data_IF_088910479861
#
_entry.id   IF_088910479861
#
_cell.length_a   1.000
_cell.length_b   1.000
_cell.length_c   1.000
_cell.angle_alpha   90.00
_cell.angle_beta   90.00
_cell.angle_gamma   90.00
#
_symmetry.space_group_name_H-M   'P 1'
#
loop_
_entity.id
_entity.type
_entity.pdbx_description
1 polymer ?
#
# COMPACT_ATOMS: atom_id res chain seq x y z
N UNK A 1 4.72 2.89 -14.62
CA UNK A 1 4.86 1.70 -14.87
C UNK A 1 6.47 1.85 -14.86
N UNK A 2 6.99 1.21 -14.10
CA UNK A 2 9.02 1.04 -14.68
C UNK A 2 9.10 0.50 -16.19
N UNK A 3 9.25 1.29 -17.29
CA UNK A 3 9.22 0.81 -18.48
C UNK A 3 10.60 0.98 -18.71
N UNK A 4 11.32 -0.37 -18.30
CA UNK A 4 12.92 -0.49 -18.62
C UNK A 4 13.04 -0.36 -20.35
N UNK A 5 12.71 0.67 -21.05
CA UNK A 5 13.35 0.62 -22.49
C UNK A 5 14.69 0.34 -22.84
N UNK A 6 14.86 -0.98 -22.75
CA UNK A 6 16.23 -1.13 -23.69
C UNK A 6 16.09 -0.75 -25.12
N UNK A 7 17.01 -0.05 -25.87
CA UNK A 7 17.35 0.40 -27.22
C UNK A 7 18.62 -1.01 -27.34
N UNK A 8 17.92 -2.21 -28.07
CA UNK A 8 18.98 -3.36 -28.29
C UNK A 8 19.89 -3.27 -29.87
N UNK A 9 19.07 -2.38 -30.82
CA UNK A 9 19.56 -2.20 -31.74
C UNK A 9 19.05 -0.50 -32.56
N UNK A 10 19.77 -0.19 -33.73
CA UNK A 10 18.54 0.91 -34.30
C UNK A 10 17.33 0.15 -34.62
N UNK A 11 16.07 1.31 -34.06
CA UNK A 11 14.75 0.72 -34.79
C UNK A 11 14.74 -0.53 -34.03
N UNK A 12 14.99 -0.82 -32.95
CA UNK A 12 14.39 -2.25 -31.51
C UNK A 12 14.43 -1.80 -30.33
N UNK A 13 13.15 -1.34 -29.96
CA UNK A 13 13.28 -1.10 -28.49
C UNK A 13 12.67 -2.35 -28.12
N UNK A 14 13.43 -3.22 -26.98
CA UNK A 14 12.66 -4.01 -26.13
C UNK A 14 11.86 -3.37 -24.95
N UNK A 15 10.77 -3.80 -24.70
CA UNK A 15 9.70 -3.18 -23.71
C UNK A 15 9.96 -4.58 -22.47
N UNK A 16 10.79 -4.46 -21.30
CA UNK A 16 10.78 -5.38 -20.40
C UNK A 16 9.39 -4.65 -19.49
N UNK A 17 8.37 -5.46 -18.85
CA UNK A 17 7.47 -5.29 -18.44
C UNK A 17 7.60 -6.26 -16.70
N UNK A 18 8.44 -5.25 -16.05
CA UNK A 18 8.67 -5.14 -14.53
C UNK A 18 6.89 -5.08 -14.02
N UNK A 19 6.95 -6.10 -13.24
CA UNK A 19 5.47 -6.20 -12.13
C UNK A 19 6.18 -4.89 -11.12
N UNK A 20 5.65 -3.53 -10.92
CA UNK A 20 6.19 -2.75 -10.03
C UNK A 20 7.12 -2.24 -10.19
N UNK A 21 7.33 -1.07 -9.24
CA UNK A 21 8.65 -0.13 -9.57
C UNK A 21 9.34 -0.63 -8.58
N UNK A 22 10.93 -0.42 -8.53
CA UNK A 22 12.13 -1.26 -7.76
C UNK A 22 12.06 -0.22 -6.31
N UNK A 23 11.12 0.73 -6.28
CA UNK A 23 10.84 1.50 -5.10
C UNK A 23 10.04 0.86 -4.30
N UNK A 24 8.82 -0.14 -4.72
CA UNK A 24 7.66 -0.49 -4.08
C UNK A 24 8.54 -1.90 -3.67
N UNK A 25 8.94 -2.69 -4.32
CA UNK A 25 10.10 -3.71 -3.85
C UNK A 25 10.58 -3.54 -2.65
N UNK A 26 11.20 -2.53 -2.31
CA UNK A 26 12.27 -2.13 -1.11
C UNK A 26 11.01 -1.88 -0.14
N UNK A 27 10.29 -1.06 -0.12
CA UNK A 27 9.36 -0.85 0.38
C UNK A 27 8.71 -2.01 0.94
N UNK A 28 8.36 -3.24 0.24
CA UNK A 28 7.72 -4.29 0.84
C UNK A 28 8.90 -5.54 1.64
N UNK A 29 9.93 -4.92 0.88
CA UNK A 29 11.23 -5.78 2.17
C UNK A 29 11.55 -5.06 3.12
N UNK A 30 11.35 -3.65 3.02
CA UNK A 30 11.09 -3.37 4.18
C UNK A 30 9.79 -3.28 5.40
N UNK A 31 9.16 -3.44 5.08
CA UNK A 31 7.45 -3.72 5.53
C UNK A 31 8.03 -5.36 6.22
N UNK A 32 8.37 -6.25 5.30
CA UNK A 32 8.85 -7.47 5.87
C UNK A 32 9.86 -7.62 6.48
N UNK A 33 10.65 -6.79 6.48
CA UNK A 33 12.07 -6.99 7.26
C UNK A 33 11.59 -6.24 8.56
N UNK A 34 10.98 -5.32 8.43
CA UNK A 34 10.55 -4.23 10.40
C UNK A 34 9.68 -5.54 11.55
N UNK A 35 8.64 -6.20 10.50
CA UNK A 35 7.78 -7.24 10.67
C UNK A 35 8.47 -8.33 11.73
N UNK A 36 9.53 -8.95 10.97
CA UNK A 36 10.25 -10.08 10.69
C UNK A 36 11.66 -10.12 12.48
N UNK A 37 11.83 -8.42 11.84
CA UNK A 37 12.25 -7.74 13.51
C UNK A 37 11.59 -7.81 14.83
N UNK A 38 10.45 -7.00 14.29
CA UNK A 38 9.28 -7.13 15.94
C UNK A 38 9.45 -8.64 16.23
N UNK A 39 8.70 -9.36 15.30
CA UNK A 39 8.59 -11.17 15.71
C UNK A 39 9.62 -11.51 16.61
N UNK A 40 11.09 -11.20 15.99
CA UNK A 40 12.41 -11.72 16.59
C UNK A 40 12.46 -11.41 18.07
N UNK A 41 12.97 -9.69 18.13
CA UNK A 41 12.45 -9.18 19.35
C UNK A 41 11.41 -9.75 20.54
N UNK A 42 10.11 -9.59 20.06
CA UNK A 42 9.20 -9.98 21.13
C UNK A 42 9.46 -11.46 21.55
N UNK A 43 9.87 -12.37 20.29
CA UNK A 43 9.60 -14.11 20.94
C UNK A 43 10.78 -14.07 22.03
N UNK A 44 12.37 -13.24 21.60
CA UNK A 44 13.09 -13.52 22.80
C UNK A 44 12.93 -12.94 23.98
N UNK A 45 12.13 -11.60 23.55
CA UNK A 45 11.99 -11.29 25.54
C UNK A 45 10.74 -11.76 25.99
N UNK A 46 9.32 -12.10 25.72
CA UNK A 46 8.18 -12.31 26.19
C UNK A 46 8.23 -13.72 26.06
N UNK A 47 9.27 -14.52 25.17
CA UNK A 47 9.21 -15.82 25.18
C UNK A 47 7.66 -16.51 24.67
N UNK A 48 7.10 -15.82 24.15
CA UNK A 48 5.58 -15.93 23.61
C UNK A 48 5.76 -15.65 22.24
N UNK A 49 5.41 -17.01 21.46
CA UNK A 49 5.39 -17.36 20.24
C UNK A 49 3.96 -16.57 19.47
N UNK A 50 2.95 -16.69 20.13
CA UNK A 50 1.55 -15.93 19.47
C UNK A 50 1.84 -14.75 19.86
N UNK A 51 2.71 -14.16 20.39
CA UNK A 51 1.90 -12.27 20.97
C UNK A 51 3.01 -11.82 19.99
N UNK A 52 4.26 -12.80 19.64
CA UNK A 52 5.49 -12.17 18.61
C UNK A 52 5.04 -12.61 17.24
N UNK A 53 4.24 -13.45 16.35
CA UNK A 53 3.50 -13.72 15.82
C UNK A 53 2.58 -12.62 15.10
N UNK A 54 1.62 -12.11 16.48
CA UNK A 54 0.35 -10.91 16.00
C UNK A 54 0.66 -9.95 15.80
N UNK A 55 2.19 -9.38 16.36
CA UNK A 55 2.37 -7.83 16.54
C UNK A 55 3.59 -7.93 15.32
N UNK A 56 4.37 -9.24 15.14
CA UNK A 56 4.90 -8.99 13.48
C UNK A 56 4.57 -8.74 12.52
N UNK A 57 3.48 -9.88 12.47
CA UNK A 57 2.61 -9.69 11.06
C UNK A 57 1.49 -8.47 11.49
N UNK A 58 1.57 -8.29 12.68
CA UNK A 58 0.53 -6.61 12.51
C UNK A 58 1.39 -5.52 12.18
N UNK A 59 2.97 -5.51 12.38
CA UNK A 59 3.72 -4.16 12.20
C UNK A 59 3.73 -4.50 10.47
N UNK A 60 3.97 -6.03 10.17
CA UNK A 60 4.11 -6.19 8.30
C UNK A 60 3.15 -5.46 7.62
N UNK A 61 1.57 -5.79 8.11
CA UNK A 61 0.51 -5.36 7.60
C UNK A 61 -0.10 -4.02 8.02
N UNK A 62 0.79 -3.20 8.72
CA UNK A 62 0.73 -1.98 8.79
C UNK A 62 1.46 -0.82 7.98
N UNK A 63 2.89 -1.31 7.70
CA UNK A 63 3.99 -0.72 7.18
C UNK A 63 3.44 -0.77 5.50
N UNK A 64 2.62 -2.01 5.39
CA UNK A 64 2.22 -2.48 3.88
C UNK A 64 0.96 -1.53 3.78
N UNK A 65 0.41 -1.74 4.85
CA UNK A 65 -0.89 -1.00 4.72
C UNK A 65 -0.75 0.35 4.40
N UNK A 66 0.07 1.48 4.82
CA UNK A 66 0.15 3.05 4.94
C UNK A 66 0.91 3.09 3.23
N UNK A 67 1.85 1.69 3.22
CA UNK A 67 2.58 2.51 1.51
C UNK A 67 1.38 1.76 0.47
N UNK A 68 0.80 0.87 0.28
CA UNK A 68 -0.28 0.71 -0.59
C UNK A 68 -1.24 2.35 -0.40
N UNK A 69 -1.92 2.67 0.70
CA UNK A 69 -2.99 4.03 0.69
C UNK A 69 -2.79 5.01 -0.14
N UNK A 70 -1.23 5.22 0.36
CA UNK A 70 -0.45 6.28 -0.13
C UNK A 70 0.14 6.51 -1.92
N UNK A 71 -0.15 4.81 -2.22
CA UNK A 71 0.01 4.77 -3.57
C UNK A 71 -0.95 4.47 -4.08
N UNK A 72 -2.67 4.36 -3.88
CA UNK A 72 -3.45 4.52 -4.09
C UNK A 72 -4.13 5.52 -4.42
N UNK A 73 -3.86 6.71 -3.53
CA UNK A 73 -3.98 8.03 -3.75
C UNK A 73 -3.42 8.20 -4.74
N UNK A 74 -2.11 8.46 -5.10
CA UNK A 74 -1.20 8.82 -6.15
C UNK A 74 -1.57 8.11 -7.67
N UNK A 75 -1.85 6.78 -7.86
CA UNK A 75 -2.51 6.57 -8.90
C UNK A 75 -4.04 6.51 -9.32
N UNK A 76 -4.81 7.37 -8.34
CA UNK A 76 -6.48 8.59 -8.84
C UNK A 76 -5.78 9.40 -9.34
N UNK A 77 -4.67 10.05 -9.32
CA UNK A 77 -4.29 11.07 -9.96
C UNK A 77 -4.28 11.55 -11.29
N UNK A 78 -3.97 10.83 -12.33
CA UNK A 78 -3.23 10.55 -13.76
C UNK A 78 -4.49 10.37 -14.13
N UNK A 79 -5.41 11.06 -14.48
CA UNK A 79 -6.42 10.63 -15.33
C UNK A 79 -6.87 12.26 -16.27
N UNK A 80 -6.20 12.33 -17.47
CA UNK A 80 -7.20 13.08 -18.59
C UNK A 80 -7.92 12.55 -18.99
N UNK A 81 -9.25 12.77 -19.32
CA UNK A 81 -10.33 13.08 -20.22
C UNK A 81 -11.04 12.13 -20.22
N UNK A 82 -12.28 11.70 -20.53
CA UNK A 82 -13.53 11.22 -19.83
C UNK A 82 -14.00 9.61 -20.76
N UNK A 83 -13.59 9.60 -21.67
CA UNK A 83 -13.36 8.42 -22.90
C UNK A 83 -12.33 7.51 -22.48
N UNK A 84 -11.26 7.60 -22.34
CA UNK A 84 -9.83 6.96 -21.88
C UNK A 84 -9.96 6.98 -20.00
N UNK A 85 -11.49 7.36 -20.17
CA UNK A 85 -11.32 7.19 -18.47
C UNK A 85 -11.92 5.87 -18.01
N UNK A 86 -12.79 5.23 -19.10
CA UNK A 86 -13.45 3.81 -19.05
C UNK A 86 -12.31 2.27 -19.35
N UNK A 87 -11.84 2.92 -20.35
CA UNK A 87 -10.47 1.71 -19.82
C UNK A 87 -9.54 2.28 -19.07
N UNK A 88 -9.27 3.10 -18.31
CA UNK A 88 -8.37 3.57 -17.17
C UNK A 88 -9.16 2.69 -15.98
N UNK A 89 -10.72 3.44 -15.92
CA UNK A 89 -11.01 2.80 -14.59
C UNK A 89 -11.63 1.33 -14.95
N UNK A 90 -10.87 0.45 -15.72
CA UNK A 90 -10.89 -0.76 -15.86
C UNK A 90 -9.44 -0.98 -14.84
N UNK A 91 -8.82 -0.45 -15.70
CA UNK A 91 -7.43 -0.72 -15.07
C UNK A 91 -6.66 -0.20 -13.95
N UNK A 92 -7.46 0.50 -13.39
CA UNK A 92 -7.38 0.98 -11.80
C UNK A 92 -8.41 0.77 -11.10
N UNK A 93 -9.38 -0.18 -11.35
CA UNK A 93 -10.14 -1.16 -10.92
C UNK A 93 -9.39 -2.49 -10.57
N UNK A 94 -9.03 -3.44 -11.55
CA UNK A 94 -8.45 -4.32 -11.58
C UNK A 94 -7.04 -4.44 -10.54
N UNK A 95 -6.59 -3.26 -10.94
CA UNK A 95 -5.56 -2.79 -9.90
C UNK A 95 -5.92 -2.92 -8.32
N UNK A 96 -6.33 -1.99 -8.36
CA UNK A 96 -7.45 -2.09 -6.66
C UNK A 96 -7.92 -3.19 -6.41
N UNK A 97 -8.42 -4.34 -7.21
CA UNK A 97 -8.81 -5.44 -7.26
C UNK A 97 -7.32 -6.50 -6.41
N UNK A 98 -6.99 -6.20 -7.78
CA UNK A 98 -5.25 -7.13 -7.23
C UNK A 98 -4.68 -6.65 -5.77
N UNK A 99 -4.72 -5.51 -5.87
CA UNK A 99 -4.02 -5.29 -4.33
C UNK A 99 -5.05 -5.39 -3.33
N UNK A 100 -6.55 -5.50 -3.21
CA UNK A 100 -7.01 -5.96 -2.74
C UNK A 100 -7.11 -7.58 -2.25
N UNK A 101 -6.81 -8.45 -3.24
CA UNK A 101 -6.74 -9.81 -3.22
C UNK A 101 -5.11 -9.83 -2.27
N UNK A 102 -4.02 -9.42 -2.53
CA UNK A 102 -2.86 -9.21 -2.08
C UNK A 102 -3.24 -9.17 -0.59
N UNK A 103 -3.68 -7.98 0.18
CA UNK A 103 -4.26 -7.86 1.34
C UNK A 103 -4.63 -8.79 1.69
N UNK A 104 -5.78 -9.48 1.34
CA UNK A 104 -6.67 -10.68 1.51
C UNK A 104 -5.87 -11.91 1.75
N UNK A 105 -4.81 -11.95 0.73
CA UNK A 105 -3.93 -13.01 1.13
C UNK A 105 -2.59 -12.86 2.33
N UNK A 106 -2.07 -11.64 2.56
CA UNK A 106 -1.79 -11.61 3.56
C UNK A 106 -2.23 -11.64 4.88
N UNK A 107 -3.21 -11.02 4.81
CA UNK A 107 -4.66 -11.56 5.93
C UNK A 107 -4.64 -12.61 6.08
N UNK A 108 -4.93 -13.37 5.15
CA UNK A 108 -5.24 -15.12 5.76
C UNK A 108 -3.92 -15.80 5.89
N UNK A 109 -2.77 -15.34 5.19
CA UNK A 109 -1.31 -15.75 5.73
C UNK A 109 -1.08 -16.12 6.95
N UNK A 110 -1.05 -14.46 7.82
CA UNK A 110 -1.17 -14.01 8.76
C UNK A 110 -2.10 -15.19 9.87
N UNK A 111 -3.10 -15.48 9.26
CA UNK A 111 -4.10 -15.93 10.13
C UNK A 111 -3.62 -17.27 10.53
N UNK A 112 -3.50 -18.38 9.33
CA UNK A 112 -2.82 -19.62 9.31
C UNK A 112 -1.96 -19.37 10.37
N UNK A 113 -0.63 -18.55 10.02
CA UNK A 113 0.41 -18.50 10.49
C UNK A 113 0.09 -18.33 12.49
N UNK A 114 -0.75 -17.65 12.41
CA UNK A 114 -1.34 -17.50 13.87
C UNK A 114 -1.91 -18.71 14.44
N UNK A 115 -3.19 -19.01 13.66
CA UNK A 115 -3.80 -20.65 14.17
C UNK A 115 -3.13 -21.97 14.13
N UNK A 116 -1.57 -21.76 13.91
CA UNK A 116 -1.01 -22.94 13.43
C UNK A 116 0.28 -22.81 15.03
N UNK A 117 0.37 -22.09 15.75
CA UNK A 117 0.48 -22.00 16.93
C UNK A 117 0.29 -22.53 18.51
N UNK A 118 1.14 -23.35 19.39
CA UNK A 118 0.41 -24.09 20.33
C UNK A 118 -0.07 -22.89 21.57
N UNK A 119 -1.66 -22.79 21.39
CA UNK A 119 -2.05 -21.78 22.50
C UNK A 119 -3.56 -22.58 22.29
N UNK A 120 -4.63 -21.72 23.44
CA UNK A 120 -5.60 -22.67 23.59
C UNK A 120 -6.85 -21.18 24.26
N UNK A 121 -8.13 -21.02 23.16
CA UNK A 121 -8.87 -20.39 24.11
C UNK A 121 -9.78 -19.23 22.74
N UNK A 122 -10.55 -18.90 23.27
CA UNK A 122 -11.31 -17.82 22.24
C UNK A 122 -11.26 -16.75 21.41
N UNK A 123 -10.30 -16.31 22.64
CA UNK A 123 -9.15 -14.85 22.09
C UNK A 123 -8.41 -15.03 21.05
N UNK A 124 -7.84 -16.17 21.36
CA UNK A 124 -6.33 -16.79 20.69
C UNK A 124 -7.03 -17.26 19.47
N UNK A 125 -8.20 -18.04 19.36
CA UNK A 125 -8.52 -18.71 17.95
C UNK A 125 -9.51 -17.53 17.09
N UNK A 126 -9.85 -16.56 17.79
CA UNK A 126 -10.81 -15.98 16.71
C UNK A 126 -10.57 -14.56 16.28
N UNK A 127 -9.86 -14.04 17.89
CA UNK A 127 -9.96 -12.38 17.34
C UNK A 127 -8.09 -12.34 16.91
N UNK A 128 -7.03 -12.82 17.26
CA UNK A 128 -6.09 -12.08 17.64
C UNK A 128 -5.58 -12.93 15.43
N UNK A 129 -5.73 -14.06 15.30
CA UNK A 129 -5.86 -13.82 13.82
C UNK A 129 -6.35 -13.01 12.68
N UNK A 130 -7.48 -11.96 13.57
CA UNK A 130 -7.74 -10.78 12.88
C UNK A 130 -7.21 -9.51 13.10
N UNK A 131 -6.58 -9.49 13.92
CA UNK A 131 -5.60 -8.05 14.21
C UNK A 131 -5.04 -7.65 13.47
N UNK A 132 -3.91 -8.42 12.20
CA UNK A 132 -3.12 -8.08 11.62
C UNK A 132 -3.68 -7.56 10.37
N UNK A 133 -4.86 -7.96 10.26
CA UNK A 133 -5.87 -7.14 9.27
C UNK A 133 -6.68 -6.20 9.25
N UNK A 134 -7.21 -5.73 10.42
CA UNK A 134 -7.52 -4.71 11.07
C UNK A 134 -6.62 -3.55 11.36
N UNK A 135 -5.53 -3.79 11.44
CA UNK A 135 -4.20 -3.45 11.24
C UNK A 135 -4.08 -2.81 10.22
N UNK A 136 -3.73 -3.47 9.16
CA UNK A 136 -3.46 -3.27 8.04
C UNK A 136 -4.36 -2.15 7.06
N UNK A 137 -5.95 -2.67 7.31
CA UNK A 137 -7.29 -2.11 6.83
C UNK A 137 -6.53 -0.17 6.86
N UNK A 138 -6.95 -0.34 8.68
CA UNK A 138 -6.65 1.21 9.45
C UNK A 138 -5.47 1.82 8.61
N UNK A 139 -4.38 1.08 8.80
CA UNK A 139 -3.25 1.80 8.32
C UNK A 139 -2.77 2.33 6.41
N UNK A 140 -3.98 1.42 5.68
CA UNK A 140 -3.91 1.71 4.64
C UNK A 140 -5.14 3.05 4.40
N UNK A 141 -5.65 3.25 5.50
CA UNK A 141 -6.59 4.16 5.30
C UNK A 141 -6.01 5.80 5.71
N UNK A 142 -5.29 5.06 6.95
CA UNK A 142 -4.62 6.60 7.07
C UNK A 142 -3.35 6.77 5.93
N UNK A 143 -3.06 6.34 5.66
CA UNK A 143 -2.02 6.03 4.37
C UNK A 143 -2.58 7.30 3.08
N UNK A 144 -3.88 7.04 3.20
CA UNK A 144 -4.11 7.13 1.83
C UNK A 144 -4.90 8.66 2.17
N UNK A 145 -5.36 9.11 3.31
CA UNK A 145 -5.54 10.49 4.39
C UNK A 145 -4.53 11.27 3.94
N UNK A 146 -3.19 10.81 4.86
CA UNK A 146 -2.14 11.53 4.69
C UNK A 146 -1.59 12.41 3.43
N UNK A 147 -1.63 11.28 2.11
CA UNK A 147 -1.10 11.59 1.00
C UNK A 147 -2.19 12.92 0.66
N UNK A 148 -3.49 12.41 0.71
CA UNK A 148 -4.45 13.54 0.58
C UNK A 148 -4.32 14.50 0.89
N UNK A 149 -3.81 14.98 2.59
CA UNK A 149 -3.72 16.32 3.38
C UNK A 149 -2.54 16.84 2.61
N UNK A 150 -1.38 16.06 2.31
CA UNK A 150 -0.05 16.70 1.74
C UNK A 150 -0.32 17.79 0.49
N UNK A 151 -1.65 17.36 -0.14
CA UNK A 151 -2.06 17.75 -1.47
C UNK A 151 -2.67 18.67 -1.18
N UNK A 152 -3.71 19.08 -0.45
CA UNK A 152 -4.80 20.09 -0.22
C UNK A 152 -3.68 21.45 -0.03
N UNK A 153 -2.57 21.44 0.52
CA UNK A 153 -2.03 23.24 0.38
C UNK A 153 -0.99 23.51 -0.39
N UNK A 154 -0.44 22.94 -1.47
CA UNK A 154 -0.01 23.17 -2.76
C UNK A 154 -1.57 23.26 -3.57
N UNK A 155 -2.30 23.08 -3.71
CA UNK A 155 -3.62 23.34 -4.34
C UNK A 155 -4.01 24.84 -3.97
N UNK A 156 -4.33 24.94 -2.76
CA UNK A 156 -4.75 26.43 -1.84
C UNK A 156 -3.67 27.55 -2.34
N UNK A 157 -2.20 27.15 -2.61
CA UNK A 157 -1.16 28.03 -3.00
C UNK A 157 -1.64 28.65 -4.37
N UNK A 158 -1.39 27.66 -5.07
CA UNK A 158 -1.79 27.50 -6.67
C UNK A 158 -3.10 28.67 -7.11
N UNK A 159 -4.18 28.10 -6.19
CA UNK A 159 -5.64 28.86 -6.43
C UNK A 159 -5.17 30.53 -5.65
N UNK A 160 -4.20 30.65 -5.20
CA UNK A 160 -4.39 32.14 -4.26
C UNK A 160 -3.40 33.13 -5.16
N UNK A 161 -2.77 32.37 -6.19
CA UNK A 161 -1.52 33.08 -7.30
C UNK A 161 -2.48 33.30 -8.14
N UNK A 162 -3.93 32.73 -8.78
CA UNK A 162 -4.89 33.39 -9.86
C UNK A 162 -5.90 33.68 -9.37
N UNK A 163 -5.71 35.35 -8.80
CA UNK A 163 -6.91 36.10 -8.60
C UNK A 163 -6.65 37.51 -9.79
N UNK A 164 -5.82 37.35 -10.78
CA UNK A 164 -5.33 38.87 -11.57
C UNK A 164 -5.97 38.82 -12.42
N UNK A 165 -6.88 38.25 -13.76
CA UNK A 165 -7.17 37.96 -14.73
C UNK A 165 -8.59 38.70 -14.78
N UNK A 166 -9.51 39.42 -13.93
CA UNK A 166 -10.88 39.91 -14.54
C UNK A 166 -10.22 41.26 -14.00
N UNK A 167 -9.74 41.74 -15.22
CA UNK A 167 -9.58 43.55 -15.66
C UNK A 167 -10.81 43.57 -16.32
N UNK A 168 -12.39 44.58 -15.64
CA UNK A 168 -13.10 44.42 -16.83
C UNK A 168 -12.00 45.30 -18.08
N UNK A 169 -11.75 44.87 -19.47
CA UNK A 169 -12.02 45.68 -20.87
C UNK A 169 -13.24 46.79 -20.64
N UNK A 170 -12.95 47.96 -20.80
CA UNK A 170 -13.22 49.34 -20.89
C UNK A 170 -14.14 49.79 -22.13
#
# INVERSE_FOLDING_TARGET
>A
MGRIVRQVSDGVTKHYWYPGEKADWIKAGIAVGAGAVTFALVAIVLKDMLVAAVLGTSVTTGIGGVNLGRRDVTALQGFPDVTAARKAAVAHASRACWRGLLYGFTAAAAAVFIVNMPHTGFVADWLLPVVPAIVGAIAHQAGMVYERMGQVAPAEAEAAEDPKELEPAG
#
